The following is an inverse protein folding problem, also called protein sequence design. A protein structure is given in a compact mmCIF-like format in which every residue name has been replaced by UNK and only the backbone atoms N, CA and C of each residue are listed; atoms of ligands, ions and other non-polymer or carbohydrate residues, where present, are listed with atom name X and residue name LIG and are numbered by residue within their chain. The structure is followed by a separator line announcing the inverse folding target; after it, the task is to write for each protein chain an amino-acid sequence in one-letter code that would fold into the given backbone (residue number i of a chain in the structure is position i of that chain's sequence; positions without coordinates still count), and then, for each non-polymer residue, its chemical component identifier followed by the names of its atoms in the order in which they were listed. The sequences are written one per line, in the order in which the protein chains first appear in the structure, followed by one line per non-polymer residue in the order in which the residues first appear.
data_IF_404994316404
#
_entry.id   IF_404994316404
#
_cell.length_a   1.000
_cell.length_b   1.000
_cell.length_c   1.000
_cell.angle_alpha   90.00
_cell.angle_beta   90.00
_cell.angle_gamma   90.00
#
_symmetry.space_group_name_H-M   'P 1'
#
loop_
_entity.id
_entity.type
_entity.pdbx_description
1 polymer ?
#
# COMPACT_ATOMS: atom_id res chain seq x y z
N UNK A 1 -5.04 0.86 -22.49
CA UNK A 1 -3.70 -0.60 -22.63
C UNK A 1 -3.91 -1.16 -23.77
N UNK A 2 -3.18 -1.81 -24.63
CA UNK A 2 -3.35 -2.24 -25.63
C UNK A 2 -2.25 -4.14 -25.21
N UNK A 3 -3.29 -5.16 -25.67
CA UNK A 3 -2.67 -6.48 -25.32
C UNK A 3 -1.00 -6.22 -25.11
N UNK A 4 -0.56 -6.08 -26.21
CA UNK A 4 1.35 -6.21 -26.18
C UNK A 4 1.56 -5.56 -24.99
N UNK A 5 1.07 -4.03 -24.54
CA UNK A 5 1.29 -3.30 -23.31
C UNK A 5 1.24 -4.30 -22.53
N UNK A 6 0.02 -5.12 -22.28
CA UNK A 6 -0.44 -5.43 -20.79
C UNK A 6 0.38 -6.70 -20.54
N UNK A 7 1.08 -7.24 -22.00
CA UNK A 7 1.78 -8.84 -21.83
C UNK A 7 3.32 -8.34 -21.08
N UNK A 8 3.74 -6.99 -21.51
CA UNK A 8 4.85 -6.64 -21.42
C UNK A 8 4.87 -6.57 -20.01
N UNK A 9 3.33 -5.52 -19.00
CA UNK A 9 3.36 -5.53 -17.86
C UNK A 9 3.67 -6.51 -16.71
N UNK A 10 2.85 -7.25 -17.50
CA UNK A 10 2.50 -9.24 -16.97
C UNK A 10 3.95 -9.42 -16.46
N UNK A 11 4.69 -9.64 -16.89
CA UNK A 11 6.27 -9.73 -16.84
C UNK A 11 7.09 -8.97 -16.14
N UNK A 12 6.78 -7.50 -15.44
CA UNK A 12 7.38 -6.97 -14.75
C UNK A 12 7.43 -7.39 -13.49
N UNK A 13 8.06 -7.56 -12.40
CA UNK A 13 8.32 -8.31 -11.25
C UNK A 13 7.62 -7.37 -10.58
N UNK A 14 7.10 -6.13 -10.18
CA UNK A 14 6.06 -5.61 -9.87
C UNK A 14 4.91 -5.39 -10.12
N UNK A 15 4.29 -6.18 -11.00
CA UNK A 15 3.08 -6.18 -11.54
C UNK A 15 2.65 -7.84 -11.67
N UNK A 16 3.46 -8.35 -11.68
CA UNK A 16 3.56 -9.77 -11.78
C UNK A 16 2.90 -10.21 -10.23
N UNK A 17 3.89 -9.87 -9.26
CA UNK A 17 3.54 -9.65 -7.61
C UNK A 17 2.35 -9.88 -7.29
N UNK A 18 1.88 -8.20 -7.78
CA UNK A 18 0.44 -8.09 -7.64
C UNK A 18 -0.63 -8.59 -8.44
N UNK A 19 -0.44 -9.02 -9.89
CA UNK A 19 -1.24 -10.35 -10.22
C UNK A 19 -1.41 -11.70 -9.86
N UNK A 20 -0.21 -12.24 -9.11
CA UNK A 20 -0.59 -13.26 -8.17
C UNK A 20 -0.88 -13.55 -6.91
N UNK A 21 -1.36 -12.01 -6.19
CA UNK A 21 -2.28 -11.91 -5.43
C UNK A 21 -3.45 -11.84 -5.47
N UNK A 22 -3.73 -11.21 -7.11
CA UNK A 22 -5.17 -10.77 -7.76
C UNK A 22 -5.38 -12.52 -7.72
N UNK A 23 -4.76 -13.38 -8.07
CA UNK A 23 -4.96 -15.04 -8.72
C UNK A 23 -5.23 -15.68 -7.62
N UNK A 24 -4.87 -15.53 -6.50
CA UNK A 24 -5.06 -16.17 -5.14
C UNK A 24 -3.73 -16.84 -5.14
N UNK A 25 -2.60 -16.83 -5.35
CA UNK A 25 -1.60 -17.33 -5.42
C UNK A 25 -0.57 -16.54 -4.42
N UNK A 26 -0.91 -15.80 -4.01
CA UNK A 26 -0.13 -14.78 -2.60
C UNK A 26 -0.98 -13.93 -2.23
N UNK A 27 -0.73 -13.84 -0.71
CA UNK A 27 -1.68 -12.73 0.19
C UNK A 27 -1.35 -11.57 0.13
N UNK A 28 -0.05 -11.34 -0.13
CA UNK A 28 0.11 -9.76 0.21
C UNK A 28 1.74 -9.87 -0.53
N UNK A 29 2.21 -8.63 -0.57
CA UNK A 29 3.58 -7.95 -1.56
C UNK A 29 4.38 -7.13 0.08
N UNK A 30 5.52 -7.24 -0.36
CA UNK A 30 6.36 -5.85 0.51
C UNK A 30 7.67 -6.01 -0.79
N UNK A 31 7.48 -4.09 -0.99
CA UNK A 31 8.46 -3.86 -2.03
C UNK A 31 9.11 -2.43 -1.55
N UNK A 32 9.63 -2.10 -2.32
CA UNK A 32 10.44 -0.52 -2.20
C UNK A 32 11.74 -0.48 -1.88
N UNK A 33 12.43 -1.89 -1.58
CA UNK A 33 13.80 -1.60 -1.38
C UNK A 33 14.83 -0.88 -2.61
N UNK A 34 14.32 -1.13 -3.92
CA UNK A 34 14.81 -0.47 -5.18
C UNK A 34 13.93 0.20 -5.74
N UNK A 35 12.53 0.35 -5.67
CA UNK A 35 11.55 0.74 -6.24
C UNK A 35 10.97 1.82 -5.93
N UNK A 36 10.43 2.59 -6.38
CA UNK A 36 9.91 3.86 -5.73
C UNK A 36 8.44 3.72 -5.07
N UNK A 37 8.11 4.51 -3.79
CA UNK A 37 6.92 4.24 -3.34
C UNK A 37 5.89 4.50 -4.52
N UNK A 38 5.66 5.36 -5.86
CA UNK A 38 4.91 5.22 -6.57
C UNK A 38 4.84 3.92 -7.32
N UNK A 39 6.10 3.42 -7.89
CA UNK A 39 6.55 2.50 -8.86
C UNK A 39 5.80 1.05 -8.24
N UNK A 40 5.58 0.89 -6.66
CA UNK A 40 5.07 -0.25 -5.63
C UNK A 40 3.70 0.31 -5.67
N UNK A 41 3.11 1.20 -5.39
CA UNK A 41 1.98 1.63 -5.03
C UNK A 41 0.73 1.33 -6.66
N UNK A 42 1.36 1.93 -8.08
CA UNK A 42 0.61 2.23 -9.10
C UNK A 42 0.14 0.82 -9.16
N UNK A 43 1.02 -0.56 -9.04
CA UNK A 43 0.25 -1.82 -9.68
C UNK A 43 -0.45 -2.08 -8.86
N UNK A 44 -0.50 -1.98 -7.60
CA UNK A 44 -1.64 -2.32 -6.59
C UNK A 44 -2.79 -1.67 -6.47
N UNK A 45 -2.82 -0.33 -6.60
CA UNK A 45 -4.42 0.66 -6.88
C UNK A 45 -4.61 0.07 -8.25
N UNK A 46 -3.90 -0.12 -9.33
CA UNK A 46 -4.63 -0.73 -10.85
C UNK A 46 -5.46 -1.87 -10.77
N UNK A 47 -4.82 -2.71 -9.54
CA UNK A 47 -5.30 -4.12 -10.14
C UNK A 47 -5.98 -4.74 -8.65
N UNK A 48 -5.22 -4.81 -7.61
CA UNK A 48 -6.05 -5.30 -6.70
C UNK A 48 -6.99 -3.91 -5.93
N UNK A 49 -6.50 -2.87 -6.01
CA UNK A 49 -7.64 -1.79 -5.60
C UNK A 49 -8.01 -1.57 -4.29
N UNK A 50 -8.79 -0.63 -3.83
CA UNK A 50 -9.67 -0.72 -2.28
C UNK A 50 -10.23 -1.67 -1.98
N UNK A 51 -10.15 -1.81 -0.32
CA UNK A 51 -11.27 -2.89 0.11
C UNK A 51 -12.50 -2.41 -0.21
N UNK A 52 -13.84 -3.45 -0.62
CA UNK A 52 -14.97 -2.71 -0.36
C UNK A 52 -15.68 -1.73 0.25
N UNK A 53 -16.29 -0.91 -0.13
CA UNK A 53 -16.66 0.51 0.53
C UNK A 53 -15.79 1.31 0.95
N UNK A 54 -14.64 1.28 0.61
CA UNK A 54 -13.10 2.29 0.87
C UNK A 54 -12.67 2.88 -0.60
N UNK A 55 -12.87 4.21 -0.89
CA UNK A 55 -12.38 4.85 -2.00
C UNK A 55 -10.63 5.31 -2.06
N UNK A 56 -9.98 5.19 -0.76
CA UNK A 56 -8.77 5.80 -0.89
C UNK A 56 -8.06 4.73 0.42
N UNK A 57 -6.29 4.78 -0.30
CA UNK A 57 -5.83 4.26 0.57
C UNK A 57 -4.82 5.43 1.44
N UNK A 58 -4.63 4.47 2.45
CA UNK A 58 -3.47 5.37 3.56
C UNK A 58 -2.36 4.81 4.04
N UNK A 59 -1.57 5.64 4.41
CA UNK A 59 -0.39 5.09 5.06
C UNK A 59 -0.77 5.20 6.81
N UNK A 60 0.13 4.13 7.80
CA UNK A 60 0.40 3.95 9.23
C UNK A 60 1.40 4.02 9.57
N UNK A 61 1.88 4.72 10.34
CA UNK A 61 3.09 4.20 11.66
C UNK A 61 2.33 3.76 12.93
N UNK A 62 3.14 2.79 13.08
CA UNK A 62 3.46 2.38 14.65
C UNK A 62 4.08 3.34 15.56
N UNK A 63 3.73 4.08 16.67
CA UNK A 63 4.88 4.95 17.06
C UNK A 63 4.40 4.55 18.68
N UNK A 64 6.15 3.83 18.97
CA UNK A 64 6.67 3.45 20.46
C UNK A 64 6.90 4.47 20.86
N UNK A 65 5.82 4.93 22.02
CA UNK A 65 6.40 5.83 23.05
C UNK A 65 7.00 5.27 23.65
N UNK A 66 7.72 6.49 24.60
CA UNK A 66 8.67 6.11 25.86
C UNK A 66 8.16 5.64 26.97
N UNK A 67 8.48 4.59 27.58
CA UNK A 67 7.88 3.65 28.63
C UNK A 67 7.14 4.92 30.04
N UNK A 68 6.08 4.16 30.02
CA UNK A 68 5.66 4.70 31.60
C UNK A 68 4.72 6.19 30.42
N UNK A 69 4.43 6.01 29.02
CA UNK A 69 3.99 7.62 28.27
C UNK A 69 2.19 7.86 29.25
N UNK A 70 1.99 8.80 29.28
CA UNK A 70 0.71 9.44 29.97
C UNK A 70 -0.39 8.90 28.58
N UNK A 71 -0.18 8.91 27.38
CA UNK A 71 -0.69 8.46 25.75
C UNK A 71 -0.45 7.35 25.18
N UNK A 72 -1.20 6.98 24.60
CA UNK A 72 -1.19 5.57 24.08
C UNK A 72 -1.88 4.50 24.34
N UNK A 73 -2.08 3.21 24.11
CA UNK A 73 -2.62 2.15 24.51
C UNK A 73 -1.01 1.24 24.57
N UNK A 74 -0.58 1.31 25.91
CA UNK A 74 0.69 0.56 26.69
C UNK A 74 1.76 1.09 25.28
N UNK A 75 2.02 2.39 25.82
CA UNK A 75 2.78 3.33 25.30
C UNK A 75 2.97 3.33 23.76
N UNK A 76 1.88 2.70 22.84
CA UNK A 76 1.73 2.60 21.14
C UNK A 76 0.64 3.47 21.34
N UNK A 77 0.68 4.12 19.90
CA UNK A 77 0.22 5.03 19.21
C UNK A 77 0.23 4.59 17.30
N UNK A 78 -1.38 4.37 16.96
CA UNK A 78 -1.00 4.30 15.67
C UNK A 78 -1.07 6.09 14.83
N UNK A 79 -0.95 6.71 14.10
CA UNK A 79 -0.50 7.62 12.98
C UNK A 79 -0.68 7.28 11.93
N UNK A 80 -1.73 8.19 11.45
CA UNK A 80 -2.30 7.96 9.69
C UNK A 80 -2.97 9.58 9.49
N UNK A 81 -2.71 9.55 8.38
CA UNK A 81 -2.22 9.63 6.99
C UNK A 81 -0.48 9.81 6.95
N UNK A 82 0.39 9.68 7.21
CA UNK A 82 1.62 10.20 7.13
C UNK A 82 2.79 10.14 5.89
N UNK A 83 1.91 9.18 4.60
CA UNK A 83 3.16 9.02 3.61
C UNK A 83 2.34 9.12 1.87
N UNK A 84 0.81 8.90 2.24
CA UNK A 84 0.14 8.81 0.98
C UNK A 84 -0.51 10.15 0.31
N UNK A 85 -1.84 10.46 1.35
CA UNK A 85 -2.71 11.55 1.47
C UNK A 85 -1.91 13.12 1.47
N UNK A 86 -1.57 13.88 0.43
CA UNK A 86 -0.69 15.07 0.80
C UNK A 86 -1.58 16.23 1.77
N UNK A 87 -2.97 16.11 1.36
CA UNK A 87 -3.94 16.97 1.33
C UNK A 87 -5.60 16.36 1.84
N UNK A 88 -5.75 15.41 2.60
CA UNK A 88 -7.08 15.09 2.67
C UNK A 88 -8.30 15.91 3.02
N UNK A 89 -9.48 15.47 2.28
CA UNK A 89 -10.34 16.04 2.75
C UNK A 89 -11.30 15.65 3.69
N UNK A 90 -12.49 15.60 3.88
CA UNK A 90 -13.30 15.25 5.05
C UNK A 90 -14.30 13.60 4.68
N UNK A 91 -14.03 13.14 2.98
CA UNK A 91 -14.34 11.43 2.51
C UNK A 91 -12.77 10.70 3.03
#
# INVERSE_FOLDING_TARGET
MTLEQAEKLALDCSYFSVLMIKAGDADGMVSGAVHSTGDTLRPALQIIKTAPGISTVSSCFIMCLPEGSKYGEKDVMVYGDCAVNIDPNED
#
